data_IF_018232916483
#
_entry.id   IF_018232916483
#
_cell.length_a   1.000
_cell.length_b   1.000
_cell.length_c   1.000
_cell.angle_alpha   90.00
_cell.angle_beta   90.00
_cell.angle_gamma   90.00
#
_symmetry.space_group_name_H-M   'P 1'
#
loop_
_entity.id
_entity.type
_entity.pdbx_description
1 polymer ?
#
# COMPACT_ATOMS: atom_id res chain seq x y z
N UNK A 1 -16.63 -2.90 12.37
CA UNK A 1 -16.69 -1.91 11.25
C UNK A 1 -16.89 -2.51 10.19
N UNK A 2 -18.33 -1.82 9.65
CA UNK A 2 -18.53 -2.12 8.42
C UNK A 2 -17.96 -2.85 7.41
N UNK A 3 -18.27 -4.10 6.82
CA UNK A 3 -17.12 -4.48 5.70
C UNK A 3 -17.21 -3.78 4.55
N UNK A 4 -15.90 -3.28 4.34
CA UNK A 4 -15.51 -2.98 3.23
C UNK A 4 -15.23 -3.00 1.67
N UNK A 5 -16.13 -2.38 0.89
CA UNK A 5 -16.65 -2.67 -0.27
C UNK A 5 -16.41 -1.81 -1.21
N UNK A 6 -15.70 -1.91 -1.80
CA UNK A 6 -15.00 -0.85 -2.97
C UNK A 6 -16.28 -0.42 -3.61
N UNK A 7 -17.34 -1.42 -4.47
CA UNK A 7 -18.49 -1.51 -5.78
C UNK A 7 -19.52 -0.09 -4.94
N UNK A 8 -19.79 -0.86 -3.81
CA UNK A 8 -20.43 -0.13 -2.63
C UNK A 8 -20.28 1.47 -2.66
N UNK A 9 -19.14 1.52 -2.27
CA UNK A 9 -18.24 2.79 -1.91
C UNK A 9 -18.27 3.63 -3.16
N UNK A 10 -17.73 3.04 -4.73
CA UNK A 10 -18.03 3.69 -5.59
C UNK A 10 -19.74 4.29 -5.82
N UNK A 11 -20.66 3.63 -5.79
CA UNK A 11 -22.11 3.32 -5.86
C UNK A 11 -22.42 4.56 -5.26
N UNK A 12 -22.16 4.44 -4.17
CA UNK A 12 -22.53 5.94 -2.97
C UNK A 12 -21.41 6.99 -3.25
N UNK A 13 -20.26 7.09 -3.63
CA UNK A 13 -19.70 8.45 -3.77
C UNK A 13 -18.85 8.29 -5.30
N UNK A 14 -19.89 8.66 -6.53
CA UNK A 14 -19.42 8.40 -7.55
C UNK A 14 -18.29 9.38 -8.20
N UNK A 15 -17.52 10.35 -7.02
CA UNK A 15 -16.81 11.26 -8.00
C UNK A 15 -15.41 10.64 -7.02
N UNK A 16 -15.37 9.56 -7.05
CA UNK A 16 -14.26 8.67 -5.93
C UNK A 16 -13.06 8.30 -7.21
N UNK A 17 -11.58 8.19 -7.05
CA UNK A 17 -11.04 8.04 -8.10
C UNK A 17 -10.78 6.41 -8.34
N UNK A 18 -11.11 6.12 -9.40
CA UNK A 18 -11.21 4.74 -9.34
C UNK A 18 -9.70 3.97 -9.77
N UNK A 19 -8.64 3.31 -9.18
CA UNK A 19 -7.25 2.63 -9.87
C UNK A 19 -7.35 1.61 -11.38
N UNK A 20 -7.00 1.93 -11.97
CA UNK A 20 -6.76 0.68 -13.18
C UNK A 20 -6.67 -0.87 -12.31
N UNK A 21 -7.05 -1.73 -12.59
CA UNK A 21 -6.69 -3.19 -12.34
C UNK A 21 -5.45 -3.53 -12.49
N UNK A 22 -4.24 -2.66 -11.96
CA UNK A 22 -3.02 -3.20 -12.39
C UNK A 22 -2.67 -3.75 -10.95
N UNK A 23 -3.17 -3.59 -9.74
CA UNK A 23 -2.82 -4.26 -8.53
C UNK A 23 -3.79 -5.46 -7.82
N UNK A 24 -2.77 -6.22 -7.25
CA UNK A 24 -3.38 -7.61 -6.44
C UNK A 24 -3.05 -7.93 -5.05
N UNK A 25 -4.16 -8.24 -4.65
CA UNK A 25 -4.05 -8.77 -2.87
C UNK A 25 -2.79 -10.06 -2.66
N UNK A 26 -2.21 -9.46 -1.68
CA UNK A 26 -1.06 -10.06 -1.12
C UNK A 26 -1.36 -10.50 0.13
N UNK A 27 -1.47 -9.74 1.23
CA UNK A 27 -2.02 -9.84 2.33
C UNK A 27 -2.94 -11.05 3.06
N UNK A 28 -2.94 -11.03 4.18
CA UNK A 28 -4.47 -12.23 5.10
C UNK A 28 -5.36 -11.01 4.95
N UNK A 29 -5.79 -9.44 4.94
CA UNK A 29 -6.68 -9.19 4.77
C UNK A 29 -7.52 -8.97 3.26
N UNK A 30 -8.45 -9.30 2.97
CA UNK A 30 -8.90 -9.49 1.63
C UNK A 30 -9.65 -8.08 1.53
N UNK A 31 -9.73 -6.98 2.35
CA UNK A 31 -10.58 -5.87 2.45
C UNK A 31 -10.12 -5.40 3.79
N UNK A 32 -9.39 -3.68 3.09
CA UNK A 32 -8.96 -2.74 4.04
C UNK A 32 -9.02 -1.13 3.33
N UNK A 33 -8.81 -0.22 4.75
CA UNK A 33 -8.75 0.72 4.07
C UNK A 33 -8.28 1.59 5.35
N UNK A 34 -8.11 3.24 4.85
CA UNK A 34 -7.67 4.68 6.13
C UNK A 34 -7.35 5.49 5.34
N UNK A 35 -6.89 6.42 6.17
CA UNK A 35 -6.18 7.14 5.70
C UNK A 35 -4.50 7.05 5.20
N UNK A 36 -4.32 7.92 4.41
CA UNK A 36 -2.82 7.79 3.53
C UNK A 36 -1.43 8.67 4.00
N UNK A 37 -0.65 7.42 4.51
CA UNK A 37 0.72 8.17 4.66
C UNK A 37 1.13 7.43 3.50
N UNK A 38 1.49 8.75 2.77
CA UNK A 38 2.28 8.42 1.42
C UNK A 38 3.79 8.64 1.22
N UNK A 39 4.65 7.72 0.63
CA UNK A 39 5.97 7.63 0.53
C UNK A 39 6.49 7.42 -0.81
N UNK A 40 7.64 8.15 -1.52
CA UNK A 40 8.41 7.62 -2.31
C UNK A 40 9.85 6.93 -1.93
N UNK A 41 10.16 5.87 -2.61
CA UNK A 41 11.11 4.95 -2.19
C UNK A 41 12.00 4.59 -3.17
N UNK A 42 12.87 5.82 -4.06
CA UNK A 42 13.23 4.97 -5.17
C UNK A 42 14.65 6.06 -5.10
N UNK A 43 15.92 5.28 -5.10
CA UNK A 43 16.93 6.05 -5.55
C UNK A 43 17.65 5.98 -6.94
N UNK A 44 19.22 6.09 -7.18
CA UNK A 44 19.71 6.28 -8.66
C UNK A 44 20.03 5.19 -8.76
N UNK A 45 19.91 3.76 -8.29
CA UNK A 45 19.98 2.51 -7.92
C UNK A 45 19.17 1.79 -8.05
N UNK A 46 18.13 2.20 -8.27
CA UNK A 46 16.42 0.97 -7.79
C UNK A 46 15.89 1.60 -6.73
N UNK A 47 14.68 0.37 -6.28
CA UNK A 47 14.26 0.85 -5.04
C UNK A 47 14.44 0.50 -3.73
N UNK A 48 14.25 1.72 -2.78
CA UNK A 48 15.21 1.10 -1.62
C UNK A 48 13.97 1.17 -0.66
N UNK A 49 13.64 0.16 0.49
CA UNK A 49 12.61 -0.51 1.60
C UNK A 49 12.72 0.22 3.16
N UNK A 50 14.12 1.40 3.36
CA UNK A 50 14.40 1.80 4.41
C UNK A 50 13.29 2.47 4.98
N UNK A 51 13.19 3.70 4.37
CA UNK A 51 11.94 4.34 4.85
C UNK A 51 10.46 3.47 5.18
N UNK A 52 10.30 2.58 4.16
CA UNK A 52 9.36 1.59 4.20
C UNK A 52 9.50 1.11 5.52
N UNK A 53 10.36 0.58 5.87
CA UNK A 53 10.76 -0.05 7.12
C UNK A 53 10.55 0.52 8.49
N UNK A 54 10.98 1.54 8.25
CA UNK A 54 10.79 2.52 9.73
C UNK A 54 9.56 2.75 9.95
N UNK A 55 8.77 2.88 8.79
CA UNK A 55 7.47 3.58 8.88
C UNK A 55 6.51 2.07 9.19
N UNK A 56 7.04 1.51 8.94
CA UNK A 56 6.05 0.03 9.52
C UNK A 56 6.19 -0.14 11.26
N UNK A 57 7.28 0.58 11.23
CA UNK A 57 7.32 0.44 12.58
C UNK A 57 7.17 1.05 13.81
N UNK A 58 6.42 2.49 13.13
CA UNK A 58 5.74 3.48 13.57
C UNK A 58 3.89 3.09 13.78
N UNK A 59 3.41 3.79 14.82
CA UNK A 59 2.08 3.52 15.24
C UNK A 59 0.90 3.99 14.22
N UNK A 60 0.67 2.62 13.33
CA UNK A 60 -0.07 2.86 12.24
C UNK A 60 -1.70 3.10 12.52
N UNK A 61 -2.33 2.87 13.40
CA UNK A 61 -3.52 3.92 13.73
C UNK A 61 -4.65 3.34 12.95
N UNK A 62 -4.70 1.99 12.48
CA UNK A 62 -5.60 2.11 10.75
C UNK A 62 -5.24 2.69 9.71
N UNK A 63 -4.16 3.51 9.64
CA UNK A 63 -3.96 3.93 8.27
C UNK A 63 -3.26 2.86 7.09
N UNK A 64 -3.12 3.24 5.86
CA UNK A 64 -2.11 2.36 5.07
C UNK A 64 -1.84 3.53 4.74
N UNK A 65 -0.37 2.84 4.75
CA UNK A 65 0.84 3.25 3.85
C UNK A 65 0.76 3.02 2.80
N UNK A 66 1.19 4.13 1.94
CA UNK A 66 1.14 4.02 0.24
C UNK A 66 2.69 4.15 0.18
N UNK A 67 3.10 3.17 -1.16
CA UNK A 67 4.39 3.20 -1.58
C UNK A 67 4.72 3.33 -2.84
N UNK A 68 5.39 4.53 -2.86
CA UNK A 68 5.51 4.48 -4.27
C UNK A 68 7.13 3.64 -5.16
N UNK A 69 7.57 3.45 -5.89
CA UNK A 69 8.52 2.77 -5.85
C UNK A 69 8.78 2.71 -7.85
N UNK A 70 8.19 3.77 -8.38
CA UNK A 70 7.89 3.90 -10.25
C UNK A 70 7.88 2.60 -10.15
N UNK A 71 6.77 1.92 -10.05
CA UNK A 71 6.63 1.05 -10.90
C UNK A 71 7.29 -0.64 -10.66
N UNK A 72 8.73 -0.32 -10.21
CA UNK A 72 9.35 -1.37 -10.11
C UNK A 72 9.39 -2.63 -10.03
N UNK A 73 10.08 -3.78 -10.84
CA UNK A 73 9.17 -5.09 -11.14
C UNK A 73 10.76 -5.66 -10.78
N UNK A 74 11.59 -5.15 -10.39
CA UNK A 74 12.97 -5.94 -10.43
C UNK A 74 13.62 -5.98 -9.12
N UNK A 75 12.88 -5.38 -7.98
CA UNK A 75 13.17 -6.00 -6.81
C UNK A 75 11.65 -5.37 -5.65
N UNK A 76 11.36 -6.43 -4.84
CA UNK A 76 10.44 -6.28 -3.76
C UNK A 76 10.80 -5.09 -2.45
N UNK A 77 10.37 -4.31 -2.15
CA UNK A 77 9.90 -3.64 -0.82
C UNK A 77 9.43 -4.25 0.03
N UNK A 78 8.40 -4.70 -0.04
CA UNK A 78 7.92 -5.48 0.99
C UNK A 78 8.01 -7.16 0.87
N UNK A 79 8.22 -7.70 2.57
CA UNK A 79 8.59 -8.86 2.58
C UNK A 79 7.72 -9.47 4.02
N UNK A 80 7.63 -10.42 4.74
CA UNK A 80 7.45 -11.02 5.89
C UNK A 80 7.32 -9.73 6.88
N UNK A 81 8.96 -10.03 7.20
CA UNK A 81 9.25 -9.22 7.91
C UNK A 81 8.80 -7.67 8.51
N UNK A 82 8.73 -7.35 7.60
CA UNK A 82 8.26 -5.63 7.68
C UNK A 82 6.45 -5.78 7.35
N UNK A 83 6.26 -6.52 6.61
CA UNK A 83 4.60 -6.89 6.86
C UNK A 83 4.14 -7.29 8.24
N UNK A 84 4.55 -8.12 8.87
CA UNK A 84 4.56 -8.58 10.61
C UNK A 84 4.48 -6.87 11.43
N UNK A 85 5.97 -6.73 11.38
CA UNK A 85 5.88 -5.45 12.19
C UNK A 85 4.76 -4.13 11.85
N UNK A 86 4.30 -3.76 10.57
CA UNK A 86 2.98 -3.31 10.08
C UNK A 86 2.12 -3.65 10.61
N UNK A 87 1.60 -4.92 10.78
CA UNK A 87 0.20 -5.32 11.29
C UNK A 87 0.90 -5.18 13.15
N UNK A 88 1.52 -5.24 13.50
CA UNK A 88 1.85 -5.54 14.99
C UNK A 88 1.67 -4.31 15.26
N UNK A 89 1.98 -3.13 14.72
CA UNK A 89 1.92 -1.41 15.33
C UNK A 89 0.62 -1.46 14.40
N UNK A 90 -0.47 -2.23 14.16
CA UNK A 90 -1.99 -1.51 13.72
C UNK A 90 -2.17 -0.54 12.40
N UNK A 91 -1.04 -0.95 11.26
CA UNK A 91 -1.85 -0.34 9.80
C UNK A 91 -2.88 -1.49 9.77
N UNK A 92 -2.97 -0.74 8.67
CA UNK A 92 -4.76 -1.04 8.13
C UNK A 92 -4.13 -2.27 6.82
N UNK A 93 -3.09 -1.60 6.21
CA UNK A 93 -2.56 -2.40 5.45
C UNK A 93 -1.63 -1.67 4.46
N UNK A 94 -1.13 -1.70 2.87
CA UNK A 94 -0.01 -1.10 2.66
C UNK A 94 -0.39 -1.09 0.86
N UNK A 95 -0.10 -0.51 0.89
CA UNK A 95 -0.38 -0.32 -1.27
C UNK A 95 1.35 0.10 -1.57
N UNK A 96 1.48 -0.89 -2.71
CA UNK A 96 2.94 -0.85 -3.07
C UNK A 96 2.78 -0.89 -5.09
N UNK A 97 3.03 1.08 -5.39
CA UNK A 97 3.50 0.89 -6.88
C UNK A 97 4.63 0.37 -7.30
N UNK A 98 4.75 -1.33 -6.78
CA UNK A 98 5.70 -2.09 -6.96
C UNK A 98 5.76 -3.61 -6.79
N UNK A 99 6.89 -4.21 -6.43
CA UNK A 99 6.40 -5.34 -6.09
C UNK A 99 6.94 -5.77 -4.61
N UNK A 100 6.08 -7.27 -4.36
CA UNK A 100 6.39 -7.87 -2.75
C UNK A 100 7.00 -9.18 -2.78
N UNK A 101 7.85 -9.52 -1.90
CA UNK A 101 8.13 -11.30 -1.68
C UNK A 101 7.11 -11.85 -0.69
N UNK A 102 7.96 -13.18 -0.26
CA UNK A 102 7.44 -14.29 0.56
C UNK A 102 5.67 -14.12 0.72
N UNK A 103 5.10 -14.46 -0.70
CA UNK A 103 3.54 -14.24 -0.79
C UNK A 103 3.14 -15.45 -0.31
N UNK A 104 3.47 -16.69 -0.23
CA UNK A 104 2.87 -17.74 1.41
C UNK A 104 2.31 -17.11 2.21
N UNK A 105 3.57 -16.30 3.08
CA UNK A 105 3.44 -15.58 4.15
C UNK A 105 2.14 -14.63 4.53
N UNK A 106 2.85 -13.85 3.47
CA UNK A 106 2.05 -11.92 3.67
C UNK A 106 0.33 -12.92 3.84
N UNK A 107 -0.25 -13.82 3.02
CA UNK A 107 -1.54 -14.17 3.18
C UNK A 107 -1.47 -14.72 4.17
N UNK A 108 -1.11 -14.96 5.30
CA UNK A 108 -1.15 -15.19 6.79
C UNK A 108 -1.46 -14.14 7.95
N UNK A 109 -0.72 -12.71 7.54
CA UNK A 109 -0.19 -11.50 7.92
C UNK A 109 -1.66 -11.07 7.89
N UNK A 110 -2.09 -11.03 9.31
CA UNK A 110 -3.82 -10.11 9.24
C UNK A 110 -3.54 -8.62 9.08
N UNK A 111 -3.09 -8.15 7.61
CA UNK A 111 -3.15 -6.80 7.41
C UNK A 111 -3.40 -7.00 6.02
N UNK A 112 -3.67 -5.61 5.26
CA UNK A 112 -3.61 -5.36 3.97
C UNK A 112 -2.85 -5.79 3.08
N UNK A 113 -2.79 -6.03 1.56
CA UNK A 113 -1.47 -5.43 0.94
C UNK A 113 -2.08 -5.83 -0.88
N UNK A 114 -1.74 -4.59 -0.99
CA UNK A 114 -1.53 -4.90 -2.89
C UNK A 114 -0.64 -4.02 -3.25
N UNK A 115 -0.01 -4.95 -4.33
CA UNK A 115 0.96 -4.48 -5.25
C UNK A 115 0.76 -4.98 -6.68
N UNK A 116 1.77 -4.37 -7.56
CA UNK A 116 1.54 -4.25 -8.84
C UNK A 116 2.07 -6.42 -9.35
N UNK A 117 3.20 -6.85 -8.30
CA UNK A 117 3.48 -8.14 -8.96
C UNK A 117 4.48 -8.76 -7.38
N UNK A 118 5.04 -9.61 -7.81
CA UNK A 118 5.57 -10.30 -6.76
C UNK A 118 7.35 -10.39 -7.73
N UNK A 119 8.35 -10.19 -6.49
CA UNK A 119 9.62 -10.97 -6.90
C UNK A 119 10.58 -11.12 -5.72
N UNK A 120 11.22 -12.69 -5.85
CA UNK A 120 12.27 -12.94 -5.07
C UNK A 120 13.39 -12.16 -4.59
N UNK A 121 14.21 -11.05 -5.14
CA UNK A 121 15.09 -10.27 -5.12
C UNK A 121 14.61 -9.51 -3.92
N UNK A 122 15.03 -8.83 -3.12
CA UNK A 122 15.19 -7.85 -2.38
C UNK A 122 15.36 -6.51 -3.01
N UNK A 123 14.58 -5.22 -2.13
CA UNK A 123 15.36 -3.86 -2.52
C UNK A 123 16.71 -3.47 -1.53
N UNK A 124 17.31 -2.33 -2.01
CA UNK A 124 18.57 -2.06 -1.29
C UNK A 124 17.85 -1.45 0.18
N UNK A 125 18.77 -0.90 0.68
CA UNK A 125 18.81 0.12 2.24
C UNK A 125 19.84 0.75 2.51
N UNK A 126 19.72 1.88 1.60
CA UNK A 126 20.93 2.53 1.50
C UNK A 126 20.23 4.03 2.50
N UNK A 127 18.87 4.06 2.81
CA UNK A 127 18.52 5.58 3.73
C UNK A 127 18.00 6.80 2.67
N UNK A 128 17.30 6.26 1.58
CA UNK A 128 16.89 7.27 0.98
C UNK A 128 15.21 6.80 0.93
N UNK A 129 14.29 8.11 0.41
CA UNK A 129 12.87 7.88 0.54
C UNK A 129 12.54 9.50 0.51
N UNK A 130 11.34 9.75 0.26
CA UNK A 130 10.17 11.20 0.69
C UNK A 130 9.20 10.65 1.39
N UNK A 131 8.74 11.17 2.57
CA UNK A 131 7.84 11.37 2.91
C UNK A 131 6.52 12.22 2.78
N UNK A 132 5.13 11.97 3.04
CA UNK A 132 4.33 12.99 2.51
C UNK A 132 4.82 13.77 0.92
N UNK A 133 4.71 12.65 -0.19
CA UNK A 133 4.92 13.48 -1.32
C UNK A 133 3.00 13.27 -2.14
N UNK A 134 2.92 13.54 -3.25
CA UNK A 134 1.69 12.95 -3.95
C UNK A 134 2.49 12.65 -5.18
N UNK A 135 1.17 11.12 -5.48
CA UNK A 135 2.08 10.23 -6.44
C UNK A 135 1.24 9.80 -6.84
N UNK A 136 1.47 9.15 -8.54
CA UNK A 136 0.22 8.87 -9.26
C UNK A 136 0.77 7.62 -9.57
N UNK A 137 -0.04 6.74 -9.63
CA UNK A 137 0.10 5.46 -10.48
C UNK A 137 -1.48 4.75 -10.79
N UNK A 138 -1.28 3.66 -11.79
CA UNK A 138 -2.72 2.95 -11.83
C UNK A 138 -4.00 3.90 -12.71
N UNK A 139 -3.80 5.01 -12.78
CA UNK A 139 -4.72 6.32 -12.94
C UNK A 139 -5.21 6.88 -12.14
N UNK A 140 -4.65 6.95 -10.55
CA UNK A 140 -5.01 7.91 -9.23
C UNK A 140 -3.90 8.81 -8.94
N UNK A 141 -4.43 9.61 -8.25
CA UNK A 141 -3.43 10.80 -7.60
C UNK A 141 -3.70 10.60 -6.26
N UNK A 142 -2.75 10.03 -5.30
CA UNK A 142 -2.78 10.03 -3.89
C UNK A 142 -1.64 10.91 -3.34
N UNK A 143 -2.67 11.94 -2.53
CA UNK A 143 -1.73 12.91 -1.53
C UNK A 143 -1.85 12.37 -0.10
N UNK A 144 -1.16 12.96 0.47
CA UNK A 144 -1.24 12.96 1.70
C UNK A 144 -2.56 13.19 2.50
N UNK A 145 -3.11 12.34 3.96
CA UNK A 145 -4.52 12.30 4.33
C UNK A 145 -5.27 12.32 3.42
N UNK A 146 -4.91 11.54 1.79
CA UNK A 146 -6.35 11.22 1.17
C UNK A 146 -7.03 9.82 1.80
N UNK A 147 -7.80 9.40 1.69
CA UNK A 147 -8.19 7.95 2.17
C UNK A 147 -8.34 7.01 0.90
N UNK A 148 -7.64 5.54 1.67
CA UNK A 148 -7.48 4.41 0.26
C UNK A 148 -8.28 3.75 0.70
N UNK A 149 -8.80 2.90 0.02
CA UNK A 149 -9.88 1.78 0.10
C UNK A 149 -9.52 0.93 -0.92
N UNK A 150 -9.84 -0.47 -0.03
CA UNK A 150 -9.12 -2.10 -1.15
C UNK A 150 -9.54 -3.29 -0.60
N UNK A 151 -10.39 -3.55 -1.64
CA UNK A 151 -10.74 -5.23 -1.98
C UNK A 151 -10.63 -5.94 -2.85
N UNK A 152 -10.88 -7.35 -3.00
CA UNK A 152 -10.44 -7.95 -3.83
C UNK A 152 -11.18 -7.89 -5.82
N UNK A 153 -11.85 -6.37 -5.84
CA UNK A 153 -12.22 -5.98 -7.28
C UNK A 153 -11.58 -5.18 -7.48
N UNK A 154 -10.81 -3.91 -6.59
CA UNK A 154 -9.91 -2.87 -6.85
C UNK A 154 -9.43 -2.04 -5.65
N UNK A 155 -9.21 -0.97 -5.63
CA UNK A 155 -8.55 0.24 -5.25
C UNK A 155 -8.92 1.20 -5.42
N UNK A 156 -9.98 2.53 -4.73
CA UNK A 156 -10.39 3.87 -4.75
C UNK A 156 -9.39 4.58 -3.41
N UNK A 157 -9.95 6.00 -4.40
CA UNK A 157 -8.74 6.76 -3.29
C UNK A 157 -9.99 7.86 -3.47
N UNK A 158 -10.11 8.82 -1.71
CA UNK A 158 -11.36 9.39 -1.68
C UNK A 158 -9.99 10.92 -1.31
N UNK A 159 -10.76 12.29 -1.16
CA UNK A 159 -10.54 13.29 -0.39
C UNK A 159 -10.44 13.47 0.89
N UNK A 160 -11.58 12.38 1.64
CA UNK A 160 -12.25 12.44 2.57
C UNK A 160 -12.26 10.82 3.15
N UNK A 161 -12.84 10.26 4.67
CA UNK A 161 -13.14 9.37 4.98
C UNK A 161 -14.77 8.90 4.63
N UNK A 162 -14.75 7.55 3.86
CA UNK A 162 -16.03 7.09 3.37
C UNK A 162 -16.26 5.73 4.44
N UNK A 163 -17.66 5.82 5.15
CA UNK A 163 -17.92 4.86 6.28
C UNK A 163 -17.52 5.86 7.54
#
# INVERSE_FOLDING_TARGET
MSEISTPDLCDANPDVQVAEPLLRGYGGREAFGGQAVVVRCVDADGPDNTLVKQLAGEPGHGRVLVVDVGGATSNAVLGDLIAADAAANGWAGLVINGCVRDVEVLRSIDLGVMALGSVPRKSNRRGTGERDVTVGFAGVHIAPGNYVYADATGLIVAERALG
#
